data_IF_085101512338
#
_entry.id   IF_085101512338
#
_cell.length_a   1.000
_cell.length_b   1.000
_cell.length_c   1.000
_cell.angle_alpha   90.00
_cell.angle_beta   90.00
_cell.angle_gamma   90.00
#
_symmetry.space_group_name_H-M   'P 1'
#
loop_
_entity.id
_entity.type
_entity.pdbx_description
1 polymer ?
#
# COMPACT_ATOMS: atom_id res chain seq x y z
N UNK A 1 -40.24 -12.31 -1.96
CA UNK A 1 -39.38 -12.25 -3.66
C UNK A 1 -38.70 -10.71 -3.41
N UNK A 2 -39.66 -9.55 -3.07
CA UNK A 2 -38.67 -8.02 -3.05
C UNK A 2 -37.54 -8.17 -2.12
N UNK A 3 -37.70 -8.98 -0.96
CA UNK A 3 -36.64 -8.89 0.41
C UNK A 3 -35.43 -9.01 -0.48
N UNK A 4 -35.63 -10.86 -0.54
CA UNK A 4 -34.58 -11.04 -1.37
C UNK A 4 -33.74 -10.52 -2.28
N UNK A 5 -34.39 -9.92 -3.24
CA UNK A 5 -34.03 -8.86 -4.44
C UNK A 5 -33.18 -7.61 -3.68
N UNK A 6 -33.75 -6.91 -2.85
CA UNK A 6 -33.24 -6.01 -1.73
C UNK A 6 -32.03 -6.64 -1.34
N UNK A 7 -31.48 -7.80 -0.45
CA UNK A 7 -30.51 -8.20 0.12
C UNK A 7 -29.71 -8.66 -0.97
N UNK A 8 -29.85 -9.62 -2.16
CA UNK A 8 -28.58 -9.61 -3.04
C UNK A 8 -28.10 -8.27 -3.70
N UNK A 9 -29.20 -7.21 -3.73
CA UNK A 9 -28.37 -5.41 -4.45
C UNK A 9 -27.46 -5.34 -3.39
N UNK A 10 -27.95 -5.33 -1.99
CA UNK A 10 -27.14 -4.64 -0.75
C UNK A 10 -26.02 -5.12 -1.24
N UNK A 11 -26.02 -6.78 -1.23
CA UNK A 11 -24.71 -7.65 -0.99
C UNK A 11 -23.85 -7.51 -2.29
N UNK A 12 -24.29 -7.21 -4.00
CA UNK A 12 -23.53 -6.95 -4.79
C UNK A 12 -23.03 -5.11 -5.11
N UNK A 13 -24.07 -4.09 -3.90
CA UNK A 13 -23.22 -2.77 -3.87
C UNK A 13 -21.86 -3.40 -3.08
N UNK A 14 -22.24 -3.83 -1.80
CA UNK A 14 -21.03 -4.39 -0.70
C UNK A 14 -19.74 -4.69 -1.74
N UNK A 15 -19.76 -5.25 -2.46
CA UNK A 15 -19.07 -6.16 -3.45
C UNK A 15 -18.35 -5.35 -3.98
N UNK A 16 -19.03 -4.85 -4.67
CA UNK A 16 -18.42 -3.91 -5.33
C UNK A 16 -17.58 -2.26 -5.05
N UNK A 17 -18.40 -2.12 -3.32
CA UNK A 17 -17.30 -0.88 -2.66
C UNK A 17 -15.78 -1.98 -2.54
N UNK A 18 -16.14 -2.52 -1.96
CA UNK A 18 -14.73 -3.72 -1.68
C UNK A 18 -14.23 -3.84 -2.31
N UNK A 19 -14.58 -4.10 -3.66
CA UNK A 19 -13.22 -4.31 -4.74
C UNK A 19 -12.98 -3.34 -5.43
N UNK A 20 -13.65 -1.90 -5.62
CA UNK A 20 -13.00 -0.67 -5.90
C UNK A 20 -12.15 0.00 -4.35
N UNK A 21 -12.18 0.11 -3.34
CA UNK A 21 -11.33 -0.09 -1.70
C UNK A 21 -10.24 -0.76 -2.18
N UNK A 22 -10.11 -1.95 -2.75
CA UNK A 22 -8.67 -2.69 -2.45
C UNK A 22 -8.10 -2.58 -4.03
N UNK A 23 -8.91 -2.55 -5.38
CA UNK A 23 -8.50 -1.61 -6.31
C UNK A 23 -7.47 -0.10 -6.16
N UNK A 24 -7.79 0.78 -5.51
CA UNK A 24 -7.14 1.73 -4.92
C UNK A 24 -6.09 1.54 -4.08
N UNK A 25 -6.18 0.70 -2.98
CA UNK A 25 -5.10 0.48 -1.98
C UNK A 25 -4.06 0.23 -2.85
N UNK A 26 -4.60 -1.24 -3.41
CA UNK A 26 -3.73 -2.16 -4.40
C UNK A 26 -2.64 -1.18 -5.47
N UNK A 27 -3.36 -0.51 -6.21
CA UNK A 27 -2.35 0.85 -7.11
C UNK A 27 -1.93 1.75 -6.17
N UNK A 28 -1.86 2.09 -4.98
CA UNK A 28 -1.34 2.89 -4.12
C UNK A 28 0.03 2.33 -3.79
N UNK A 29 -0.14 0.77 -3.30
CA UNK A 29 0.88 0.11 -3.02
C UNK A 29 1.76 -0.79 -3.95
N UNK A 30 1.24 -0.72 -5.37
CA UNK A 30 2.33 -0.63 -6.56
C UNK A 30 3.58 0.38 -6.51
N UNK A 31 2.56 1.81 -6.89
CA UNK A 31 3.36 2.79 -6.75
C UNK A 31 4.61 2.73 -5.86
N UNK A 32 4.27 2.26 -4.68
CA UNK A 32 5.70 2.43 -3.71
C UNK A 32 6.58 1.74 -4.65
N UNK A 33 6.34 0.60 -4.86
CA UNK A 33 7.81 -0.11 -5.30
C UNK A 33 8.41 0.59 -6.73
N UNK A 34 7.60 1.61 -6.93
CA UNK A 34 8.00 2.52 -8.31
C UNK A 34 9.03 3.54 -7.79
N UNK A 35 8.59 3.77 -6.36
CA UNK A 35 9.23 5.19 -5.54
C UNK A 35 10.03 4.78 -4.49
N UNK A 36 11.47 5.68 -4.37
CA UNK A 36 12.78 5.23 -3.90
C UNK A 36 13.74 4.77 -5.04
N UNK A 37 14.82 4.07 -4.37
CA UNK A 37 16.08 3.72 -4.83
C UNK A 37 16.52 2.60 -4.25
N UNK A 38 17.13 2.05 -5.28
CA UNK A 38 18.07 0.97 -4.61
C UNK A 38 19.51 0.92 -4.46
N UNK A 39 19.97 0.76 -3.39
CA UNK A 39 21.54 0.83 -3.06
C UNK A 39 21.70 -0.79 -2.93
N UNK A 40 23.38 -1.00 -4.01
CA UNK A 40 23.92 -2.16 -3.36
C UNK A 40 24.57 -1.95 -2.46
N UNK A 41 24.36 -3.72 -1.48
CA UNK A 41 25.72 -3.53 -0.13
C UNK A 41 25.91 -5.01 -0.33
N UNK A 42 26.91 -4.72 0.30
CA UNK A 42 27.86 -6.60 0.62
C UNK A 42 26.82 -7.35 1.25
N UNK A 43 25.36 -7.25 1.93
CA UNK A 43 24.42 -8.63 1.76
C UNK A 43 23.32 -8.74 1.10
N UNK A 44 23.23 -7.23 -0.31
CA UNK A 44 22.71 -7.52 -1.52
C UNK A 44 21.83 -5.32 -1.74
N UNK A 45 20.76 -6.05 -2.50
CA UNK A 45 19.78 -4.33 -2.77
C UNK A 45 18.66 -4.54 -1.80
N UNK A 46 18.98 -3.09 -1.22
CA UNK A 46 17.93 -2.26 -0.39
C UNK A 46 17.07 -1.11 -0.74
N UNK A 47 15.82 -1.26 -1.11
CA UNK A 47 14.98 -0.62 -1.67
C UNK A 47 14.84 0.72 -0.71
N UNK A 48 15.07 1.92 -0.72
CA UNK A 48 14.90 2.83 0.26
C UNK A 48 14.98 4.22 -0.27
N UNK A 49 14.46 5.36 0.61
CA UNK A 49 13.72 6.79 -0.11
C UNK A 49 14.63 7.39 0.96
N UNK A 50 14.93 8.60 0.84
CA UNK A 50 15.78 9.44 1.25
C UNK A 50 14.87 10.78 1.20
N UNK A 51 14.57 11.46 2.48
CA UNK A 51 13.71 12.44 2.25
C UNK A 51 13.90 13.88 2.98
N UNK A 52 14.11 15.11 2.78
CA UNK A 52 14.47 15.89 3.71
C UNK A 52 15.97 16.32 3.89
N UNK A 53 16.69 17.24 4.83
CA UNK A 53 17.73 17.43 4.69
C UNK A 53 18.18 17.50 6.46
N UNK A 54 19.38 17.51 6.59
CA UNK A 54 20.04 17.56 8.00
C UNK A 54 20.52 16.04 8.50
N UNK A 55 20.44 15.96 9.68
CA UNK A 55 20.68 14.93 10.56
C UNK A 55 20.26 13.40 10.02
N UNK A 56 20.69 12.68 9.68
CA UNK A 56 20.04 11.25 9.24
C UNK A 56 18.88 10.50 10.15
N UNK A 57 18.40 10.15 10.19
CA UNK A 57 17.38 9.25 10.63
C UNK A 57 16.83 8.17 10.10
N UNK A 58 17.35 6.75 10.18
CA UNK A 58 16.94 5.38 9.67
C UNK A 58 15.78 4.81 10.64
N UNK A 59 14.71 4.84 9.91
CA UNK A 59 13.45 3.86 9.55
C UNK A 59 13.60 2.58 9.12
N UNK A 60 13.05 1.94 9.79
CA UNK A 60 12.77 0.42 9.21
C UNK A 60 11.31 -0.12 9.46
N UNK A 61 10.46 -0.33 8.71
CA UNK A 61 8.74 -0.95 8.78
C UNK A 61 9.37 -2.26 9.35
N UNK A 62 7.53 -2.40 9.88
CA UNK A 62 7.62 -4.03 10.36
C UNK A 62 7.11 -4.91 9.16
N UNK A 63 6.48 -6.50 9.48
CA UNK A 63 6.02 -6.86 8.62
C UNK A 63 4.20 -7.29 9.02
N UNK A 64 3.69 -7.06 7.80
CA UNK A 64 3.99 -6.77 6.20
C UNK A 64 4.20 -5.48 6.19
N UNK A 65 5.00 -4.48 5.33
CA UNK A 65 4.87 -3.33 5.36
C UNK A 65 5.92 -2.82 4.38
N UNK A 66 6.09 -1.48 3.64
CA UNK A 66 7.33 -0.75 3.07
C UNK A 66 7.56 0.52 3.70
N UNK A 67 8.49 1.05 2.59
CA UNK A 67 9.06 2.64 2.84
C UNK A 67 7.56 3.41 2.51
N UNK A 68 6.72 3.09 2.61
CA UNK A 68 5.78 3.88 2.58
C UNK A 68 4.98 4.00 4.19
N UNK A 69 5.47 3.42 4.70
CA UNK A 69 4.79 2.98 6.45
C UNK A 69 5.87 4.42 7.56
N UNK A 70 6.84 4.99 6.59
CA UNK A 70 7.83 5.90 6.94
C UNK A 70 7.48 7.24 7.02
N UNK A 71 6.31 7.18 5.68
CA UNK A 71 5.69 8.38 5.31
C UNK A 71 4.54 8.86 6.32
N UNK A 72 3.84 8.29 6.70
CA UNK A 72 2.85 8.59 7.92
C UNK A 72 2.87 8.97 9.57
#
# INVERSE_FOLDING_TARGET
>A
MQIILFVLLVIIVFIILLTIGFKRWKKSAIRVMDDGEVMETAMGKIHYKLTGEGPVLFFMHGGPGGIDQGYF
#
